data_IF_431071439469
#
_entry.id   IF_431071439469
#
_cell.length_a   1.000
_cell.length_b   1.000
_cell.length_c   1.000
_cell.angle_alpha   90.00
_cell.angle_beta   90.00
_cell.angle_gamma   90.00
#
_symmetry.space_group_name_H-M   'P 1'
#
loop_
_entity.id
_entity.type
_entity.pdbx_description
1 polymer ?
#
# COMPACT_ATOMS: atom_id res chain seq x y z
N UNK A 1 0.50 24.93 24.78
CA UNK A 1 -0.45 24.12 23.71
C UNK A 1 -0.37 22.51 23.96
N UNK A 2 -0.24 22.05 24.95
CA UNK A 2 -0.02 20.46 25.38
C UNK A 2 0.20 19.70 24.28
N UNK A 3 1.46 19.86 23.08
CA UNK A 3 1.51 19.01 22.23
C UNK A 3 2.59 18.39 22.23
N UNK A 4 3.76 17.74 23.55
CA UNK A 4 3.78 16.78 24.20
C UNK A 4 3.64 16.71 25.18
N UNK A 5 3.71 15.59 26.07
CA UNK A 5 3.55 14.98 27.37
C UNK A 5 5.12 14.67 27.69
N UNK A 6 5.41 15.31 29.21
CA UNK A 6 6.69 15.45 29.54
C UNK A 6 7.88 14.49 29.77
N UNK A 7 6.41 13.43 30.74
CA UNK A 7 7.52 12.34 30.79
C UNK A 7 7.65 11.72 29.74
N UNK A 8 7.44 12.06 28.21
CA UNK A 8 7.25 10.93 27.54
C UNK A 8 8.79 11.06 26.36
N UNK A 9 9.42 12.30 26.36
CA UNK A 9 10.28 13.02 25.49
C UNK A 9 10.87 13.49 26.03
N UNK A 10 11.62 13.04 27.12
CA UNK A 10 13.25 13.16 27.96
C UNK A 10 13.39 11.77 28.50
N UNK A 11 14.69 11.26 28.60
CA UNK A 11 15.08 10.08 29.05
C UNK A 11 16.62 10.46 29.20
N UNK A 12 17.29 10.64 30.94
CA UNK A 12 18.33 10.88 31.32
C UNK A 12 19.71 10.04 31.19
N UNK A 13 20.40 9.91 31.03
CA UNK A 13 21.57 9.01 30.88
C UNK A 13 22.58 9.18 31.79
N UNK A 14 23.25 8.20 32.51
CA UNK A 14 24.54 8.51 33.56
C UNK A 14 25.70 7.87 32.27
N UNK A 15 26.18 9.16 32.12
CA UNK A 15 27.96 8.98 30.85
C UNK A 15 28.71 9.21 31.79
N UNK A 16 29.99 8.05 32.32
CA UNK A 16 30.80 8.50 32.83
C UNK A 16 32.11 9.22 31.87
N UNK A 17 32.61 10.17 32.20
CA UNK A 17 33.54 10.49 31.01
C UNK A 17 35.14 10.22 31.78
N UNK A 18 36.25 10.31 30.75
CA UNK A 18 37.31 10.27 31.17
C UNK A 18 38.03 10.46 32.61
N UNK A 19 37.26 11.32 33.04
CA UNK A 19 37.91 12.11 34.41
C UNK A 19 37.19 11.75 35.46
N UNK A 20 36.37 10.47 35.69
CA UNK A 20 36.08 9.29 36.75
C UNK A 20 34.65 10.21 36.69
N UNK A 21 34.10 11.04 36.42
CA UNK A 21 32.59 12.00 36.50
C UNK A 21 31.88 11.46 35.84
N UNK A 22 30.56 11.23 36.80
CA UNK A 22 29.24 11.20 36.15
C UNK A 22 28.68 11.86 35.26
N UNK A 23 27.90 12.51 34.62
CA UNK A 23 27.41 13.48 33.94
C UNK A 23 25.96 13.17 33.84
N UNK A 24 25.03 13.82 34.60
CA UNK A 24 23.68 13.69 33.93
C UNK A 24 23.56 14.69 32.34
N UNK A 25 23.53 13.53 31.33
CA UNK A 25 22.98 14.00 29.82
C UNK A 25 21.51 13.54 29.45
N UNK A 26 20.81 14.64 29.10
CA UNK A 26 19.67 14.51 28.92
C UNK A 26 19.49 14.34 27.55
N UNK A 27 18.49 13.20 27.17
CA UNK A 27 18.42 12.75 26.25
C UNK A 27 17.04 13.08 25.79
N UNK A 28 16.87 14.23 24.71
CA UNK A 28 15.31 14.29 24.33
C UNK A 28 14.81 13.58 22.94
N UNK A 29 13.83 13.20 22.90
CA UNK A 29 13.16 12.64 21.36
C UNK A 29 13.03 13.20 20.20
N UNK A 30 13.12 12.98 19.29
CA UNK A 30 12.40 13.39 18.00
C UNK A 30 11.59 14.40 18.26
N UNK A 31 10.73 14.08 18.88
CA UNK A 31 9.11 14.85 18.39
C UNK A 31 9.48 16.55 19.42
N UNK A 32 10.21 16.08 20.59
CA UNK A 32 11.06 17.49 21.44
C UNK A 32 11.78 17.90 20.68
N UNK A 33 12.74 17.19 19.90
CA UNK A 33 14.09 18.30 19.21
C UNK A 33 13.12 18.89 18.23
N UNK A 34 12.16 18.32 17.53
CA UNK A 34 11.15 18.61 16.28
C UNK A 34 10.43 20.20 17.00
N UNK A 35 9.72 20.01 18.39
CA UNK A 35 8.70 21.48 19.21
C UNK A 35 9.51 22.55 19.02
N UNK A 36 10.81 22.42 19.88
CA UNK A 36 11.93 23.30 20.22
C UNK A 36 12.72 24.06 19.61
N UNK A 37 12.82 23.20 17.90
CA UNK A 37 13.81 23.83 16.99
C UNK A 37 13.09 24.62 16.13
N UNK A 38 11.41 24.59 15.78
CA UNK A 38 10.68 25.64 15.43
C UNK A 38 10.62 26.77 16.13
N UNK A 39 10.37 26.76 18.30
CA UNK A 39 10.21 27.97 18.86
C UNK A 39 11.45 28.46 19.75
N UNK A 40 12.25 28.24 19.24
CA UNK A 40 13.27 28.81 19.75
C UNK A 40 14.81 29.44 18.88
N UNK A 41 14.46 30.84 19.26
CA UNK A 41 15.23 32.03 18.48
C UNK A 41 16.95 31.77 18.63
N UNK A 42 17.75 30.55 18.47
CA UNK A 42 18.94 30.11 18.94
C UNK A 42 19.40 29.74 17.63
N UNK A 43 21.36 30.04 17.25
CA UNK A 43 21.72 29.62 16.19
C UNK A 43 21.34 28.12 15.65
N UNK A 44 21.51 27.11 16.88
CA UNK A 44 20.97 26.11 16.51
C UNK A 44 19.46 25.87 16.38
N UNK A 45 18.45 26.35 16.50
CA UNK A 45 17.20 26.41 16.33
C UNK A 45 17.24 27.23 14.87
N UNK A 46 17.76 27.72 14.49
CA UNK A 46 17.82 28.46 13.19
C UNK A 46 18.93 27.51 12.09
N UNK A 47 19.95 27.03 12.24
CA UNK A 47 20.49 25.34 11.77
C UNK A 47 19.16 24.69 11.61
N UNK A 48 18.44 24.23 12.65
CA UNK A 48 17.58 23.00 12.26
C UNK A 48 16.32 23.51 11.49
N UNK A 49 15.79 24.46 11.57
CA UNK A 49 14.85 25.25 10.60
C UNK A 49 15.37 25.56 9.36
N UNK A 50 16.32 25.69 9.07
CA UNK A 50 17.63 25.66 7.47
C UNK A 50 17.06 24.19 7.29
N UNK A 51 17.37 23.07 7.87
CA UNK A 51 17.54 21.57 7.72
C UNK A 51 16.04 21.05 7.50
N UNK A 52 15.16 21.47 8.29
CA UNK A 52 13.40 21.25 8.09
C UNK A 52 13.21 21.47 6.97
N UNK A 53 13.24 22.68 6.87
CA UNK A 53 12.45 23.58 5.60
C UNK A 53 13.36 22.77 3.92
N UNK A 54 14.50 22.52 3.93
CA UNK A 54 15.10 21.64 3.28
C UNK A 54 14.22 20.44 2.84
N UNK A 55 14.29 19.43 3.70
CA UNK A 55 13.33 18.44 3.65
C UNK A 55 12.02 18.31 3.51
N UNK A 56 11.36 19.78 4.29
CA UNK A 56 9.94 19.40 3.82
C UNK A 56 9.49 20.04 2.54
N UNK A 57 10.43 21.14 1.78
CA UNK A 57 10.16 21.39 0.75
C UNK A 57 10.53 20.79 -0.17
N UNK A 58 11.63 19.35 0.22
CA UNK A 58 11.92 18.43 -0.79
C UNK A 58 10.58 17.42 -1.07
N UNK A 59 9.91 17.30 0.19
CA UNK A 59 8.91 16.37 0.87
C UNK A 59 7.47 16.51 -0.23
N UNK A 60 7.71 18.17 -0.11
CA UNK A 60 6.65 19.06 -0.79
C UNK A 60 6.45 18.86 -2.42
N UNK A 61 7.77 19.03 -3.14
CA UNK A 61 7.92 19.06 -4.54
C UNK A 61 7.94 17.63 -4.80
N UNK A 62 8.57 16.97 -4.71
CA UNK A 62 9.03 15.48 -4.91
C UNK A 62 8.06 13.93 -4.11
N UNK A 63 7.89 14.60 -3.55
CA UNK A 63 6.42 13.73 -2.31
C UNK A 63 7.54 12.61 -1.42
N UNK A 64 8.34 12.67 -1.22
CA UNK A 64 9.49 12.02 -0.73
C UNK A 64 11.22 12.49 0.05
N UNK A 65 12.00 12.20 1.04
CA UNK A 65 13.04 12.34 1.54
C UNK A 65 13.98 11.15 1.56
N UNK A 66 15.62 10.87 1.01
CA UNK A 66 15.87 10.15 1.24
C UNK A 66 17.00 10.76 1.19
N UNK A 67 18.20 9.95 2.14
CA UNK A 67 19.40 9.95 2.86
C UNK A 67 20.32 8.58 2.55
N UNK A 68 20.75 9.48 0.80
CA UNK A 68 21.39 8.31 -0.41
C UNK A 68 22.47 7.79 0.32
N UNK A 69 23.31 8.78 0.47
CA UNK A 69 24.47 8.11 1.43
C UNK A 69 24.94 7.31 2.43
N UNK A 70 23.64 7.28 3.17
CA UNK A 70 23.18 6.82 4.52
C UNK A 70 22.95 5.14 4.12
N UNK A 71 22.02 5.51 3.00
CA UNK A 71 21.39 3.38 2.68
C UNK A 71 22.23 2.99 1.66
N UNK A 72 22.94 3.77 1.08
CA UNK A 72 24.18 3.34 0.75
C UNK A 72 25.17 2.60 1.59
N UNK A 73 25.78 2.81 2.22
CA UNK A 73 26.71 2.75 3.07
C UNK A 73 26.25 2.83 4.92
N UNK A 74 25.63 1.72 5.06
CA UNK A 74 25.39 1.36 6.67
C UNK A 74 26.29 1.07 7.31
N UNK A 75 25.97 2.18 8.37
CA UNK A 75 26.58 2.14 10.06
C UNK A 75 26.77 1.19 11.08
N UNK A 76 25.83 -0.01 10.60
CA UNK A 76 25.76 -0.67 11.55
C UNK A 76 23.96 -0.14 12.40
N UNK A 77 23.52 0.90 12.20
CA UNK A 77 22.62 1.12 12.68
C UNK A 77 20.98 0.58 11.71
N UNK A 78 19.94 -0.05 12.72
CA UNK A 78 19.15 -0.13 11.96
C UNK A 78 18.83 0.30 10.75
N UNK A 79 18.59 0.02 9.84
CA UNK A 79 17.36 0.90 8.91
C UNK A 79 16.67 0.12 7.94
N UNK A 80 15.80 0.78 7.04
CA UNK A 80 14.58 0.30 7.16
C UNK A 80 13.78 0.37 5.05
N UNK A 81 15.34 -0.53 4.45
CA UNK A 81 16.21 -0.44 3.09
C UNK A 81 14.84 -1.29 2.46
N UNK A 82 14.98 -2.36 3.50
CA UNK A 82 13.99 -3.61 2.47
C UNK A 82 12.19 -3.07 2.68
N UNK A 83 12.10 -2.02 3.94
CA UNK A 83 10.44 -1.49 3.42
C UNK A 83 10.44 -0.44 2.52
N UNK A 84 11.52 0.20 2.43
CA UNK A 84 11.64 1.19 1.56
C UNK A 84 11.38 0.34 -0.18
N UNK A 85 11.98 -0.78 -0.12
CA UNK A 85 11.88 -1.30 -1.30
C UNK A 85 10.59 -2.47 -1.61
N UNK A 86 10.12 -2.29 -0.35
CA UNK A 86 8.79 -3.39 -0.40
C UNK A 86 7.95 -2.20 -1.43
N UNK A 87 7.90 -1.31 -0.55
CA UNK A 87 6.90 -0.29 -0.79
C UNK A 87 7.25 0.20 -2.30
N UNK A 88 7.94 0.36 -2.63
CA UNK A 88 8.66 0.95 -4.01
C UNK A 88 7.67 -0.22 -5.00
N UNK A 89 8.43 -1.70 -4.38
CA UNK A 89 7.64 -2.73 -5.44
C UNK A 89 6.28 -2.46 -5.45
N UNK A 90 5.65 -2.24 -4.44
CA UNK A 90 3.90 -1.92 -4.23
C UNK A 90 3.55 -1.11 -5.23
N UNK A 91 4.50 0.43 -5.21
CA UNK A 91 3.82 1.62 -5.81
C UNK A 91 4.18 1.33 -7.69
N UNK A 92 4.96 0.60 -7.97
CA UNK A 92 5.27 0.19 -9.35
C UNK A 92 4.55 -0.61 -9.62
N UNK A 93 3.84 -2.25 -8.87
CA UNK A 93 2.69 -2.95 -9.36
C UNK A 93 1.63 -2.46 -8.83
N UNK A 94 1.17 -1.18 -8.47
CA UNK A 94 -0.20 -0.81 -8.76
C UNK A 94 -0.47 -0.40 -10.06
N UNK A 95 -1.59 -0.92 -10.44
CA UNK A 95 -2.38 -1.47 -11.90
C UNK A 95 -1.92 -0.11 -12.73
N UNK A 96 -1.83 1.26 -12.22
CA UNK A 96 -2.18 2.59 -12.71
C UNK A 96 -0.94 2.81 -12.68
N UNK A 97 0.24 2.81 -12.15
CA UNK A 97 1.80 2.66 -12.77
C UNK A 97 2.18 2.05 -13.64
N UNK A 98 1.98 0.54 -12.94
CA UNK A 98 2.30 -0.64 -14.14
C UNK A 98 1.70 -0.69 -15.81
N UNK A 99 0.41 0.23 -15.59
CA UNK A 99 -0.32 0.69 -17.21
C UNK A 99 0.24 1.50 -17.83
N UNK A 100 0.60 2.45 -16.69
CA UNK A 100 1.82 3.68 -17.55
C UNK A 100 2.95 3.72 -17.83
N UNK A 101 3.42 2.50 -17.10
CA UNK A 101 4.73 2.28 -17.47
C UNK A 101 4.56 1.34 -19.05
N UNK A 102 4.00 0.72 -19.12
CA UNK A 102 3.97 -0.58 -20.11
C UNK A 102 3.35 0.30 -21.20
N UNK A 103 2.37 1.17 -21.52
CA UNK A 103 2.04 2.26 -22.47
C UNK A 103 2.77 3.02 -22.86
N UNK A 104 3.48 3.33 -21.80
CA UNK A 104 5.31 4.59 -22.46
C UNK A 104 6.18 3.74 -23.02
N UNK A 105 6.19 2.48 -22.85
CA UNK A 105 6.98 1.29 -23.37
C UNK A 105 6.68 1.20 -24.45
N UNK A 106 5.37 1.03 -24.86
CA UNK A 106 4.20 0.78 -26.17
C UNK A 106 5.09 1.95 -26.95
N UNK A 107 4.65 3.34 -26.32
CA UNK A 107 4.78 4.11 -27.65
C UNK A 107 6.03 3.95 -28.15
N UNK A 108 6.74 3.28 -27.49
CA UNK A 108 8.19 3.17 -28.26
C UNK A 108 8.43 1.99 -29.50
N UNK A 109 7.22 0.98 -29.23
CA UNK A 109 7.17 0.03 -30.69
C UNK A 109 6.26 0.18 -31.92
N UNK A 110 6.82 -0.16 -32.75
CA UNK A 110 6.88 0.37 -34.18
C UNK A 110 5.45 -0.31 -34.71
N UNK A 111 4.18 -1.09 -34.10
CA UNK A 111 3.21 -1.51 -33.87
C UNK A 111 2.05 -1.08 -33.16
N UNK A 112 2.53 -0.57 -32.02
CA UNK A 112 1.59 -0.11 -31.02
C UNK A 112 0.07 0.74 -31.31
N UNK A 113 -0.99 0.42 -31.75
CA UNK A 113 -2.10 1.35 -31.55
C UNK A 113 -2.83 1.86 -29.88
N UNK A 114 -2.83 3.13 -29.63
CA UNK A 114 -3.59 3.13 -28.09
C UNK A 114 -4.86 3.07 -28.43
N UNK A 115 -5.47 3.17 -29.93
CA UNK A 115 -6.64 2.98 -29.78
C UNK A 115 -7.19 1.18 -30.02
N UNK A 116 -6.00 0.52 -30.09
CA UNK A 116 -6.34 -0.89 -30.20
C UNK A 116 -6.60 -1.89 -29.41
N UNK A 117 -8.17 -2.66 -29.43
CA UNK A 117 -8.27 -3.95 -28.84
C UNK A 117 -7.57 -4.85 -28.49
N UNK A 118 -6.02 -4.72 -29.41
CA UNK A 118 -4.74 -5.68 -28.95
C UNK A 118 -4.22 -5.57 -27.86
N UNK A 119 -3.77 -4.30 -27.46
CA UNK A 119 -3.77 -3.78 -26.59
C UNK A 119 -4.33 -3.73 -25.36
N UNK A 120 -5.38 -3.95 -25.48
CA UNK A 120 -6.44 -3.92 -24.25
C UNK A 120 -6.69 -5.23 -23.99
N UNK A 121 -6.45 -6.47 -24.85
CA UNK A 121 -6.43 -7.68 -24.75
C UNK A 121 -5.25 -8.02 -23.96
N UNK A 122 -4.08 -7.68 -24.45
CA UNK A 122 -2.65 -7.70 -23.85
C UNK A 122 -2.66 -7.26 -22.26
N UNK A 123 -2.88 -6.34 -21.84
CA UNK A 123 -3.29 -6.02 -20.29
C UNK A 123 -4.05 -7.11 -19.75
N UNK A 124 -5.33 -7.77 -20.25
CA UNK A 124 -6.08 -8.29 -19.31
C UNK A 124 -5.41 -9.73 -19.83
N UNK A 125 -4.77 -10.31 -20.52
CA UNK A 125 -4.06 -11.49 -20.48
C UNK A 125 -2.79 -11.73 -20.07
N UNK A 126 -1.88 -10.75 -19.82
CA UNK A 126 -1.15 -10.60 -18.64
C UNK A 126 -1.43 -10.50 -17.23
N UNK A 127 -2.14 -9.62 -17.32
CA UNK A 127 -2.45 -9.42 -15.50
C UNK A 127 -3.24 -11.31 -15.25
N UNK A 128 -4.21 -11.64 -16.25
CA UNK A 128 -5.02 -13.39 -15.62
C UNK A 128 -3.60 -14.08 -15.30
N UNK A 129 -2.49 -13.75 -16.27
CA UNK A 129 -1.10 -14.79 -16.51
C UNK A 129 -0.29 -14.48 -15.04
N UNK A 130 -0.09 -13.48 -14.52
CA UNK A 130 0.58 -12.77 -13.71
C UNK A 130 0.02 -13.28 -12.19
N UNK A 131 -1.69 -13.07 -11.86
CA UNK A 131 -2.38 -13.61 -11.33
C UNK A 131 -2.17 -15.20 -10.89
N UNK A 132 -2.36 -16.30 -12.38
CA UNK A 132 -2.09 -17.31 -12.35
C UNK A 132 -1.07 -18.10 -12.04
N UNK A 133 -0.29 -17.48 -12.16
CA UNK A 133 0.90 -17.83 -11.49
C UNK A 133 1.31 -17.85 -10.32
N UNK A 134 0.72 -16.65 -9.92
CA UNK A 134 0.88 -16.68 -8.31
C UNK A 134 -0.43 -17.05 -7.53
N UNK A 135 -1.54 -17.53 -7.84
CA UNK A 135 -2.61 -18.14 -7.05
C UNK A 135 -3.12 -19.42 -7.63
N UNK A 136 -2.44 -19.57 -8.81
CA UNK A 136 -3.10 -21.00 -9.46
C UNK A 136 -4.94 -21.14 -10.17
N UNK A 137 -5.14 -19.84 -9.55
CA UNK A 137 -6.42 -19.41 -10.31
C UNK A 137 -6.46 -18.17 -11.14
N UNK A 138 -7.30 -18.25 -12.30
CA UNK A 138 -7.54 -16.40 -13.13
C UNK A 138 -8.41 -15.71 -11.62
N UNK A 139 -8.51 -14.02 -12.38
CA UNK A 139 -8.77 -12.87 -11.45
C UNK A 139 -10.49 -13.65 -11.24
N UNK A 140 -11.11 -14.24 -12.04
CA UNK A 140 -12.15 -14.54 -12.15
C UNK A 140 -12.57 -15.82 -11.00
N UNK A 141 -11.88 -17.05 -11.03
CA UNK A 141 -11.74 -17.87 -10.07
C UNK A 141 -11.22 -17.12 -8.92
N UNK A 142 -10.58 -16.48 -8.42
CA UNK A 142 -9.84 -16.12 -6.91
C UNK A 142 -11.47 -15.02 -6.99
N UNK A 143 -11.92 -14.46 -7.36
CA UNK A 143 -12.86 -13.73 -7.05
C UNK A 143 -14.25 -14.46 -6.17
N UNK A 144 -14.68 -15.35 -7.22
CA UNK A 144 -16.08 -16.75 -6.87
C UNK A 144 -15.18 -17.05 -6.11
N UNK A 145 -13.97 -18.03 -5.51
CA UNK A 145 -13.65 -18.58 -4.69
C UNK A 145 -13.52 -18.02 -3.22
N UNK A 146 -13.34 -16.98 -3.16
CA UNK A 146 -12.73 -16.57 -1.72
C UNK A 146 -13.90 -15.50 -1.44
N UNK A 147 -14.38 -14.68 -2.37
CA UNK A 147 -15.62 -13.91 -2.55
C UNK A 147 -16.84 -14.91 -0.86
N UNK A 148 -16.28 -13.77 0.40
CA UNK A 148 -17.87 -14.98 1.16
C UNK A 148 -18.20 -14.17 2.18
N UNK A 149 -19.43 -13.89 1.73
CA UNK A 149 -20.47 -13.10 2.78
C UNK A 149 -20.73 -12.96 4.50
N UNK A 150 -20.29 -14.07 4.78
CA UNK A 150 -20.12 -14.78 5.99
C UNK A 150 -18.67 -14.03 7.03
N UNK A 151 -17.54 -13.84 6.18
CA UNK A 151 -15.76 -13.55 6.17
C UNK A 151 -15.99 -12.33 6.78
N UNK A 152 -15.48 -11.87 7.72
CA UNK A 152 -15.14 -10.22 7.52
C UNK A 152 -15.00 -9.76 5.96
N UNK A 153 -15.56 -8.50 5.75
CA UNK A 153 -15.42 -7.77 4.62
C UNK A 153 -15.31 -8.54 3.95
N UNK A 154 -15.77 -9.92 3.83
CA UNK A 154 -16.06 -10.69 2.71
C UNK A 154 -14.79 -11.21 2.30
N UNK A 155 -14.22 -11.37 3.02
CA UNK A 155 -12.56 -12.22 2.53
C UNK A 155 -11.83 -11.24 1.87
N UNK A 156 -11.89 -9.75 1.54
CA UNK A 156 -11.04 -8.78 1.15
C UNK A 156 -9.77 -8.69 2.24
N UNK A 157 -9.04 -8.66 1.81
CA UNK A 157 -7.47 -8.20 1.92
C UNK A 157 -7.17 -6.66 2.27
N UNK A 158 -7.78 -6.17 0.97
CA UNK A 158 -7.23 -4.58 0.68
C UNK A 158 -8.58 -4.18 -0.25
N UNK A 159 -8.81 -2.88 0.26
CA UNK A 159 -9.83 -2.15 -0.27
C UNK A 159 -9.51 -0.62 -0.22
N UNK A 160 -10.36 0.44 -1.08
CA UNK A 160 -10.54 1.88 -1.17
C UNK A 160 -11.64 2.38 0.38
N UNK A 161 -10.49 2.94 1.33
CA UNK A 161 -11.80 3.53 2.16
C UNK A 161 -12.06 2.79 3.43
N UNK A 162 -12.68 3.13 4.19
CA UNK A 162 -13.12 2.53 5.55
C UNK A 162 -13.71 1.42 5.52
N UNK A 163 -15.10 1.40 4.58
CA UNK A 163 -15.90 0.47 4.07
C UNK A 163 -15.58 -0.54 2.54
N UNK A 164 -15.76 -1.45 2.69
CA UNK A 164 -15.94 -2.14 0.81
C UNK A 164 -17.10 -1.91 0.19
N UNK A 165 -16.64 -1.31 -1.11
CA UNK A 165 -17.51 -1.12 -2.20
C UNK A 165 -18.09 -1.79 -3.17
N UNK A 166 -18.95 -2.12 -3.65
CA UNK A 166 -19.30 -2.69 -5.10
C UNK A 166 -17.95 -2.57 -6.08
N UNK A 167 -17.10 -1.73 -6.08
CA UNK A 167 -15.89 -1.60 -7.33
C UNK A 167 -15.19 -2.41 -6.70
N UNK A 168 -14.59 -2.34 -5.20
CA UNK A 168 -14.31 -3.30 -4.37
C UNK A 168 -13.84 -4.96 -4.56
N UNK A 169 -15.02 -5.49 -5.45
CA UNK A 169 -15.22 -6.87 -5.27
C UNK A 169 -15.02 -7.85 -6.14
N UNK A 170 -14.90 -6.97 -7.31
CA UNK A 170 -14.69 -7.44 -8.52
C UNK A 170 -13.01 -7.51 -9.14
N UNK A 171 -11.73 -6.55 -8.01
CA UNK A 171 -10.79 -6.84 -8.19
C UNK A 171 -10.22 -7.79 -7.59
N UNK A 172 -9.74 -8.92 -8.17
CA UNK A 172 -8.75 -9.83 -7.63
C UNK A 172 -7.98 -9.73 -6.60
N UNK A 173 -6.97 -8.93 -6.96
CA UNK A 173 -6.21 -8.10 -6.02
C UNK A 173 -6.24 -7.92 -4.72
N UNK A 174 -7.61 -7.90 -4.53
CA UNK A 174 -8.33 -7.20 -3.15
C UNK A 174 -8.41 -8.50 -2.13
N UNK A 175 -8.35 -9.90 -2.67
CA UNK A 175 -8.51 -11.04 -2.08
C UNK A 175 -6.91 -11.79 -1.77
N UNK A 176 -6.18 -11.08 -2.24
CA UNK A 176 -4.43 -12.29 -2.44
C UNK A 176 -4.09 -11.79 -1.38
N UNK A 177 -3.03 -12.56 -0.53
CA UNK A 177 -2.49 -12.86 0.80
C UNK A 177 -1.23 -11.97 0.83
N UNK A 178 -0.54 -11.46 1.43
CA UNK A 178 0.61 -10.48 1.56
C UNK A 178 1.73 -11.34 0.77
N UNK A 179 1.56 -12.86 0.76
CA UNK A 179 2.58 -13.39 0.01
C UNK A 179 2.18 -13.50 -1.23
N UNK A 180 1.25 -13.43 -2.11
CA UNK A 180 0.88 -13.83 -3.08
C UNK A 180 0.87 -12.24 -3.22
N UNK A 181 0.67 -11.04 -2.76
CA UNK A 181 1.35 -9.95 -3.54
C UNK A 181 2.16 -9.53 -3.16
N UNK A 182 3.60 -10.09 -2.70
CA UNK A 182 4.71 -9.75 -2.56
C UNK A 182 5.28 -10.29 -4.34
N UNK A 183 4.87 -11.59 -4.01
CA UNK A 183 5.48 -12.65 -5.27
C UNK A 183 4.69 -12.03 -6.43
N UNK A 184 3.01 -11.15 -6.59
CA UNK A 184 3.26 -10.89 -7.62
C UNK A 184 3.76 -9.64 -8.24
N UNK A 185 4.12 -8.37 -6.82
CA UNK A 185 4.96 -7.29 -6.95
C UNK A 185 5.60 -7.36 -7.97
N UNK A 186 6.90 -9.12 -7.31
CA UNK A 186 8.29 -9.13 -7.67
C UNK A 186 8.46 -9.54 -9.20
N UNK A 187 7.14 -10.10 -9.59
CA UNK A 187 7.16 -10.88 -10.88
C UNK A 187 6.60 -9.56 -12.01
N UNK A 188 5.92 -8.31 -11.85
CA UNK A 188 5.63 -6.79 -11.92
C UNK A 188 7.46 -6.14 -12.70
N UNK A 189 7.62 -6.00 -11.24
CA UNK A 189 9.47 -5.24 -11.08
C UNK A 189 10.22 -6.26 -12.42
N UNK A 190 10.30 -7.59 -12.24
CA UNK A 190 11.08 -8.24 -13.43
C UNK A 190 10.98 -7.55 -14.97
N UNK A 191 9.44 -8.02 -14.93
CA UNK A 191 8.44 -7.35 -16.33
C UNK A 191 9.55 -6.00 -16.68
N UNK A 192 9.11 -5.01 -16.11
CA UNK A 192 8.89 -4.00 -16.11
C UNK A 192 10.62 -3.37 -16.11
N UNK A 193 11.61 -3.88 -15.65
CA UNK A 193 12.58 -3.70 -15.88
C UNK A 193 13.70 -4.33 -16.92
N UNK A 194 13.18 -5.89 -17.03
CA UNK A 194 13.68 -6.35 -18.95
C UNK A 194 13.16 -5.32 -19.41
N UNK A 195 11.61 -4.47 -19.41
CA UNK A 195 11.33 -3.72 -20.54
C UNK A 195 12.05 -2.34 -20.87
N UNK A 196 12.50 -1.63 -19.52
CA UNK A 196 13.20 -0.34 -19.06
C UNK A 196 14.44 -0.94 -20.05
N UNK A 197 15.09 -1.73 -19.73
CA UNK A 197 16.44 -2.26 -19.91
C UNK A 197 16.83 -2.18 -21.48
N UNK A 198 15.27 -3.23 -22.48
CA UNK A 198 15.72 -2.86 -23.76
C UNK A 198 15.30 -1.86 -24.23
N UNK A 199 13.91 -0.95 -23.90
CA UNK A 199 13.98 0.31 -24.88
C UNK A 199 15.29 0.88 -24.07
N UNK A 200 16.37 1.59 -23.24
CA UNK A 200 17.64 1.54 -23.01
C UNK A 200 18.43 1.73 -24.15
N UNK A 201 18.82 0.05 -24.38
CA UNK A 201 19.37 -0.72 -25.29
C UNK A 201 19.35 -0.11 -26.95
N UNK A 202 17.81 0.22 -26.93
CA UNK A 202 17.24 0.49 -28.60
C UNK A 202 16.72 -0.71 -28.99
N UNK A 203 16.65 -1.56 -28.47
CA UNK A 203 16.27 -2.53 -29.21
C UNK A 203 14.70 -3.09 -29.43
N UNK A 204 14.46 -3.01 -30.69
CA UNK A 204 13.06 -2.76 -31.60
C UNK A 204 12.24 -3.89 -30.89
N UNK A 205 11.15 -3.85 -30.48
CA UNK A 205 10.18 -4.84 -29.60
C UNK A 205 9.05 -4.84 -30.70
N UNK A 206 7.90 -6.05 -30.07
CA UNK A 206 6.68 -5.85 -30.83
C UNK A 206 5.81 -6.20 -29.62
N UNK A 207 4.51 -5.91 -29.95
CA UNK A 207 3.10 -6.75 -28.75
C UNK A 207 3.63 -8.10 -28.55
N UNK A 208 3.71 -8.34 -29.62
CA UNK A 208 3.82 -10.23 -29.72
C UNK A 208 4.98 -10.56 -29.06
N UNK A 209 6.38 -9.93 -29.31
CA UNK A 209 7.44 -10.00 -27.96
C UNK A 209 6.99 -9.63 -26.82
N UNK A 210 6.59 -8.69 -26.38
CA UNK A 210 5.87 -8.85 -25.00
C UNK A 210 5.28 -9.78 -24.40
N UNK A 211 4.02 -10.40 -24.82
CA UNK A 211 3.07 -11.69 -24.95
C UNK A 211 4.56 -12.74 -24.43
N UNK A 212 5.14 -13.34 -25.22
CA UNK A 212 6.04 -13.85 -25.06
C UNK A 212 7.22 -14.23 -24.02
N UNK A 213 7.62 -12.75 -24.20
CA UNK A 213 8.35 -12.32 -22.80
C UNK A 213 7.67 -12.20 -21.01
N UNK A 214 6.32 -12.13 -21.14
CA UNK A 214 5.70 -12.04 -20.21
C UNK A 214 5.60 -14.10 -19.84
N UNK A 215 5.58 -14.50 -20.58
CA UNK A 215 5.57 -15.61 -20.81
C UNK A 215 6.69 -16.55 -20.31
N UNK A 216 8.02 -15.88 -20.60
CA UNK A 216 9.09 -16.40 -20.69
C UNK A 216 9.37 -15.97 -19.03
N UNK A 217 9.34 -14.81 -18.27
CA UNK A 217 9.57 -14.72 -17.28
C UNK A 217 8.83 -15.27 -16.05
N UNK A 218 7.33 -15.92 -16.10
CA UNK A 218 6.80 -16.74 -15.40
C UNK A 218 7.35 -17.70 -15.43
N UNK A 219 7.68 -18.63 -16.57
CA UNK A 219 8.38 -19.84 -16.73
C UNK A 219 9.58 -20.16 -16.18
N UNK A 220 10.58 -18.72 -16.26
CA UNK A 220 11.82 -18.48 -16.08
C UNK A 220 12.17 -18.98 -14.49
N UNK A 221 10.93 -18.40 -13.98
CA UNK A 221 10.97 -18.42 -12.21
C UNK A 221 10.18 -19.51 -11.43
N UNK A 222 9.94 -20.61 -12.36
CA UNK A 222 9.71 -21.97 -11.84
C UNK A 222 7.68 -21.58 -12.16
N UNK A 223 7.96 -21.04 -12.23
CA UNK A 223 5.57 -20.29 -12.19
C UNK A 223 5.17 -21.23 -13.10
N UNK A 224 4.17 -21.60 -13.11
CA UNK A 224 3.00 -22.57 -13.98
C UNK A 224 2.32 -21.41 -14.92
N UNK A 225 2.79 -21.20 -16.22
CA UNK A 225 2.12 -20.88 -16.92
C UNK A 225 0.60 -20.70 -17.44
N UNK A 226 -0.48 -19.74 -17.52
CA UNK A 226 -2.03 -20.71 -17.76
C UNK A 226 -1.98 -20.42 -19.44
N UNK A 227 -2.17 -21.80 -19.79
CA UNK A 227 -2.71 -22.47 -20.91
C UNK A 227 -3.99 -22.06 -21.63
N UNK A 228 -5.00 -22.24 -20.55
CA UNK A 228 -6.25 -22.21 -20.94
C UNK A 228 -7.07 -20.56 -20.52
N UNK A 229 -8.22 -19.99 -20.62
CA UNK A 229 -9.13 -18.89 -20.27
C UNK A 229 -9.44 -18.96 -19.47
N UNK A 230 -9.18 -20.07 -18.13
CA UNK A 230 -9.89 -20.46 -17.14
C UNK A 230 -11.10 -21.37 -17.20
N UNK A 231 -12.01 -21.55 -16.14
CA UNK A 231 -13.51 -22.10 -16.00
C UNK A 231 -14.26 -21.31 -16.03
N UNK A 232 -14.12 -19.97 -15.12
CA UNK A 232 -15.19 -18.91 -14.97
C UNK A 232 -15.40 -17.50 -15.86
N UNK A 233 -16.37 -17.50 -16.05
CA UNK A 233 -16.51 -16.26 -17.02
C UNK A 233 -17.17 -15.03 -16.43
N UNK A 234 -16.17 -13.73 -17.10
CA UNK A 234 -16.66 -12.22 -16.57
C UNK A 234 -17.52 -12.33 -16.00
N UNK A 235 -19.16 -13.19 -16.72
CA UNK A 235 -20.23 -12.59 -16.50
C UNK A 235 -21.10 -13.13 -15.17
N UNK A 236 -20.35 -14.77 -14.90
CA UNK A 236 -20.96 -15.54 -13.92
C UNK A 236 -20.17 -14.65 -12.42
N UNK A 237 -18.80 -14.31 -12.52
CA UNK A 237 -18.18 -13.92 -11.32
C UNK A 237 -18.81 -12.77 -11.22
N UNK A 238 -19.38 -11.63 -11.64
CA UNK A 238 -19.89 -10.55 -11.21
C UNK A 238 -21.29 -10.43 -10.69
N UNK A 239 -22.02 -11.34 -11.12
CA UNK A 239 -23.48 -11.80 -10.62
C UNK A 239 -23.04 -12.64 -9.18
N UNK A 240 -22.18 -13.38 -9.09
CA UNK A 240 -21.69 -13.81 -7.44
C UNK A 240 -21.32 -13.52 -6.91
N UNK A 241 -20.39 -12.47 -6.90
CA UNK A 241 -19.80 -11.81 -6.12
C UNK A 241 -20.85 -10.18 -5.67
N UNK A 242 -21.41 -10.03 -6.75
CA UNK A 242 -22.58 -9.47 -6.03
C UNK A 242 -23.84 -9.78 -5.27
N UNK A 243 -23.96 -10.68 -5.34
CA UNK A 243 -25.01 -11.56 -4.88
C UNK A 243 -24.49 -11.65 -2.98
N UNK A 244 -23.00 -12.12 -2.71
CA UNK A 244 -22.53 -12.31 -2.18
C UNK A 244 -22.57 -10.90 -1.15
N UNK A 245 -22.02 -9.75 -2.14
CA UNK A 245 -22.31 -8.04 -1.32
C UNK A 245 -23.49 -7.58 -0.96
N UNK A 246 -24.43 -8.29 -1.56
CA UNK A 246 -25.84 -7.84 -0.89
C UNK A 246 -25.99 -8.65 0.21
N UNK A 247 -25.94 -10.07 0.39
CA UNK A 247 -25.61 -10.58 1.66
C UNK A 247 -24.86 -9.74 2.66
N UNK A 248 -23.72 -9.26 2.95
CA UNK A 248 -23.03 -8.94 3.17
C UNK A 248 -23.03 -7.31 3.51
N UNK A 249 -23.28 -6.33 3.10
CA UNK A 249 -23.93 -5.62 3.14
C UNK A 249 -25.40 -5.49 4.08
N UNK A 250 -26.27 -6.44 4.07
CA UNK A 250 -27.22 -6.16 4.50
C UNK A 250 -26.99 -6.47 6.03
N UNK A 251 -26.01 -7.24 5.92
CA UNK A 251 -25.81 -8.02 7.39
C UNK A 251 -24.65 -7.10 8.21
N UNK A 252 -24.05 -6.12 7.58
CA UNK A 252 -23.40 -5.08 7.82
C UNK A 252 -24.34 -3.85 8.59
N UNK A 253 -25.31 -3.32 7.63
CA UNK A 253 -26.49 -2.50 7.98
C UNK A 253 -26.94 -3.19 9.31
N UNK A 254 -27.57 -4.00 9.23
CA UNK A 254 -27.95 -4.45 10.12
C UNK A 254 -27.43 -4.34 11.59
N UNK A 255 -26.21 -4.96 11.48
CA UNK A 255 -25.17 -5.46 12.94
C UNK A 255 -24.86 -3.06 13.18
N UNK A 256 -24.71 -2.34 12.28
CA UNK A 256 -24.38 -1.04 12.37
C UNK A 256 -25.87 -0.47 12.91
N UNK A 257 -26.72 -0.82 12.57
CA UNK A 257 -28.03 -0.23 13.10
C UNK A 257 -28.44 -0.93 14.71
N UNK A 258 -28.00 -1.76 14.66
CA UNK A 258 -28.41 -2.53 16.56
C UNK A 258 -26.96 -1.98 17.21
N UNK A 259 -26.29 -1.54 16.84
CA UNK A 259 -24.95 -0.89 17.51
C UNK A 259 -25.50 0.99 17.96
N UNK A 260 -25.96 1.32 16.97
CA UNK A 260 -26.47 2.72 17.23
C UNK A 260 -27.46 2.67 18.14
N UNK A 261 -28.51 2.15 17.98
CA UNK A 261 -29.85 1.27 18.47
C UNK A 261 -29.27 1.80 20.01
N UNK A 262 -28.12 0.81 20.56
CA UNK A 262 -27.48 0.87 21.75
C UNK A 262 -26.84 2.12 22.12
N UNK A 263 -26.64 2.56 21.52
CA UNK A 263 -25.52 4.02 21.79
C UNK A 263 -26.56 4.80 22.06
N UNK A 264 -27.53 4.77 21.39
CA UNK A 264 -28.26 5.83 21.53
C UNK A 264 -29.20 5.83 23.23
N UNK A 265 -29.70 4.15 22.87
CA UNK A 265 -29.87 3.87 24.64
C UNK A 265 -29.25 4.23 25.79
N UNK A 266 -27.79 4.04 25.81
CA UNK A 266 -26.63 4.05 26.45
C UNK A 266 -27.00 6.19 26.56
N UNK A 267 -26.85 6.71 25.69
CA UNK A 267 -26.83 8.18 25.53
C UNK A 267 -28.26 9.00 26.53
N UNK A 268 -28.80 7.68 26.52
CA UNK A 268 -30.68 8.23 27.06
C UNK A 268 -30.21 8.17 28.50
N UNK A 269 -30.24 7.11 28.65
CA UNK A 269 -29.55 6.21 30.41
C UNK A 269 -28.77 7.43 30.72
N UNK A 270 -27.35 7.82 30.03
CA UNK A 270 -26.98 8.94 30.92
C UNK A 270 -27.41 9.87 31.03
N UNK A 271 -28.11 10.92 30.13
CA UNK A 271 -28.77 11.59 30.25
C UNK A 271 -30.10 12.09 31.52
N UNK A 272 -30.40 10.46 31.62
CA UNK A 272 -31.46 10.37 32.70
C UNK A 272 -31.10 10.28 33.97
N UNK A 273 -29.98 10.07 34.34
CA UNK A 273 -29.04 10.18 35.25
C UNK A 273 -28.40 11.63 36.06
N UNK A 274 -28.15 12.37 34.84
CA UNK A 274 -27.75 13.47 35.24
C UNK A 274 -28.50 14.47 35.19
N UNK A 275 -30.03 14.61 35.14
CA UNK A 275 -31.10 14.99 35.18
C UNK A 275 -31.63 14.50 36.68
N UNK A 276 -31.28 13.20 36.87
CA UNK A 276 -31.87 13.04 38.31
C UNK A 276 -31.16 13.54 39.45
N UNK A 277 -29.55 13.41 38.89
CA UNK A 277 -28.48 14.58 39.78
C UNK A 277 -28.70 15.72 39.90
N UNK A 278 -29.37 16.57 38.78
CA UNK A 278 -29.85 17.94 39.36
C UNK A 278 -30.84 18.22 39.90
N UNK A 279 -31.90 17.31 39.99
CA UNK A 279 -32.93 17.62 40.44
C UNK A 279 -33.06 17.00 42.17
N UNK A 280 -31.82 16.99 42.52
CA UNK A 280 -31.31 16.47 44.23
C UNK A 280 -30.45 17.41 44.61
N UNK A 281 -30.04 18.57 44.24
CA UNK A 281 -29.47 19.62 44.87
C UNK A 281 -30.65 21.08 44.70
#
# INVERSE_FOLDING_TARGET
DKELEDNSVVKDYFTTAPDGKEYNVTFYSLEMILAIGFRVRSKRGTQFRKWANRNLKEYIVKGFVMDDERLKNPDGRPDYFDEILARIRDIRASEKRFYQKVRDLFALTNDYDGSDKATQMFFAETQNKLLFAVTQQVAAEIVTSRANADKDNMGLTSWQGSIVRKQDIYIAKNYLNADEIDTLNRLVVVFLETAELRAKNRIDTTMDFWRENADRIIQSNDFILLQDKGSICKGQMQQLALTQYEQFDARRKAHQARLADRQDEDELLQLENDIKNRKGE
#
